data_IF_567307265442
#
_entry.id   IF_567307265442
#
_cell.length_a   1.000
_cell.length_b   1.000
_cell.length_c   1.000
_cell.angle_alpha   90.00
_cell.angle_beta   90.00
_cell.angle_gamma   90.00
#
_symmetry.space_group_name_H-M   'P 1'
#
loop_
_entity.id
_entity.type
_entity.pdbx_description
1 polymer ?
#
# COMPACT_ATOMS: atom_id res chain seq x y z
N UNK A 1 9.58 20.33 15.45
CA UNK A 1 8.33 19.69 15.12
C UNK A 1 8.71 19.02 13.96
N UNK A 2 9.09 17.48 13.51
CA UNK A 2 8.16 17.13 12.15
C UNK A 2 6.80 17.16 11.78
N UNK A 3 6.54 17.61 10.88
CA UNK A 3 5.49 17.98 10.17
C UNK A 3 4.62 16.55 10.34
N UNK A 4 3.86 16.05 11.03
CA UNK A 4 2.83 15.13 10.84
C UNK A 4 2.38 15.12 9.33
N UNK A 5 2.61 13.74 8.85
CA UNK A 5 2.23 13.22 7.31
C UNK A 5 0.83 13.03 7.65
N UNK A 6 -0.30 12.54 6.16
CA UNK A 6 -1.04 12.42 6.22
C UNK A 6 -1.72 10.94 7.18
N UNK A 7 -0.29 9.87 6.54
CA UNK A 7 -0.05 8.50 7.43
C UNK A 7 -0.70 8.73 9.24
N UNK A 8 0.31 9.69 9.93
CA UNK A 8 0.53 9.91 11.06
C UNK A 8 -0.72 10.47 11.31
N UNK A 9 -1.42 11.31 11.09
CA UNK A 9 -3.21 11.75 11.69
C UNK A 9 -3.71 10.31 11.44
N UNK A 10 -4.00 9.74 10.07
CA UNK A 10 -5.19 8.58 10.17
C UNK A 10 -4.30 7.70 11.37
N UNK A 11 -3.52 7.11 11.34
CA UNK A 11 -2.86 6.41 12.62
C UNK A 11 -3.83 6.69 13.93
N UNK A 12 -3.16 7.65 14.23
CA UNK A 12 -3.46 8.48 15.40
C UNK A 12 -5.34 8.69 15.47
N UNK A 13 -6.34 9.21 14.25
CA UNK A 13 -7.50 9.24 14.36
C UNK A 13 -7.57 7.51 14.91
N UNK A 14 -7.40 6.22 13.96
CA UNK A 14 -8.36 5.73 13.99
C UNK A 14 -7.72 4.80 16.01
N UNK A 15 -7.03 5.21 16.27
CA UNK A 15 -6.39 4.72 17.75
C UNK A 15 -7.42 5.77 18.49
N UNK A 16 -8.01 6.91 18.32
CA UNK A 16 -8.44 7.28 18.92
C UNK A 16 -10.34 7.17 18.70
N UNK A 17 -10.55 6.73 17.60
CA UNK A 17 -12.00 6.17 17.57
C UNK A 17 -12.18 4.91 17.60
N UNK A 18 -11.25 4.26 17.81
CA UNK A 18 -11.44 3.08 19.25
C UNK A 18 -12.08 3.14 20.66
N UNK A 19 -12.16 4.22 21.00
CA UNK A 19 -12.45 5.09 22.01
C UNK A 19 -13.74 5.82 21.80
N UNK A 20 -13.99 6.66 20.99
CA UNK A 20 -15.39 7.22 20.34
C UNK A 20 -15.20 7.85 19.02
N UNK A 21 -15.91 7.74 18.20
CA UNK A 21 -15.88 9.01 17.19
C UNK A 21 -16.19 10.26 17.37
N UNK A 22 -16.26 10.79 18.80
CA UNK A 22 -16.64 12.41 18.84
C UNK A 22 -15.22 12.71 18.97
N UNK A 23 -14.33 11.98 19.28
CA UNK A 23 -13.19 12.35 20.24
C UNK A 23 -12.15 12.70 18.67
N UNK A 24 -12.42 11.39 18.11
CA UNK A 24 -11.92 10.95 16.58
C UNK A 24 -12.06 12.42 16.02
N UNK A 25 -13.42 13.02 15.25
CA UNK A 25 -13.78 13.82 14.47
C UNK A 25 -13.08 15.28 15.46
N UNK A 26 -13.76 15.27 16.88
CA UNK A 26 -12.49 16.77 16.75
C UNK A 26 -11.10 16.73 16.74
N UNK A 27 -10.14 15.62 17.28
CA UNK A 27 -8.76 15.68 16.62
C UNK A 27 -8.27 15.83 15.57
N UNK A 28 -9.40 15.39 14.48
CA UNK A 28 -8.92 15.89 13.08
C UNK A 28 -9.35 17.13 12.40
N UNK A 29 -10.54 17.80 13.56
CA UNK A 29 -10.37 18.93 13.07
C UNK A 29 -9.44 19.75 13.93
N UNK A 30 -8.91 19.74 14.89
CA UNK A 30 -8.05 20.63 15.89
C UNK A 30 -6.74 20.46 14.18
N UNK A 31 -6.14 19.25 14.42
CA UNK A 31 -5.06 18.76 13.19
C UNK A 31 -5.37 19.79 12.05
N UNK A 32 -6.42 19.50 11.41
CA UNK A 32 -6.79 20.46 10.40
C UNK A 32 -6.48 22.27 10.38
N UNK A 33 -6.78 22.39 11.24
CA UNK A 33 -6.80 23.88 11.69
C UNK A 33 -5.40 24.38 11.55
N UNK A 34 -4.53 23.13 12.47
CA UNK A 34 -3.38 23.40 12.81
C UNK A 34 -2.31 23.30 11.24
N UNK A 35 -2.16 22.39 10.65
CA UNK A 35 -1.53 22.04 9.48
C UNK A 35 -2.43 21.36 8.36
N UNK A 36 -3.73 22.08 7.36
CA UNK A 36 -4.35 22.03 6.62
C UNK A 36 -3.78 21.05 5.11
N UNK A 37 -2.11 21.27 5.28
CA UNK A 37 -1.17 21.09 4.16
C UNK A 37 -0.95 19.73 4.10
N UNK A 38 -0.98 19.10 5.66
CA UNK A 38 -0.92 17.57 5.66
C UNK A 38 -2.14 16.43 5.35
N UNK A 39 -2.95 17.44 5.09
CA UNK A 39 -4.30 16.90 5.04
C UNK A 39 -4.75 15.90 3.44
N UNK A 40 -4.69 14.97 3.23
CA UNK A 40 -5.17 14.00 1.77
C UNK A 40 -6.54 13.64 2.00
N UNK A 41 -6.71 12.94 0.64
CA UNK A 41 -8.03 12.28 0.39
C UNK A 41 -8.56 11.76 1.37
N UNK A 42 -7.60 10.88 2.28
CA UNK A 42 -8.13 9.83 3.05
C UNK A 42 -8.93 10.15 4.37
N UNK A 43 -7.55 11.58 4.60
CA UNK A 43 -8.17 12.38 5.92
C UNK A 43 -9.50 13.45 5.97
N UNK A 44 -9.84 13.93 4.39
CA UNK A 44 -11.10 14.47 4.41
C UNK A 44 -12.16 13.28 4.20
N UNK A 45 -11.80 11.99 4.02
CA UNK A 45 -13.07 10.98 3.42
C UNK A 45 -13.44 10.52 5.38
N UNK A 46 -12.50 10.44 6.21
CA UNK A 46 -12.44 10.32 7.46
C UNK A 46 -13.46 11.59 8.03
N UNK A 47 -12.78 12.46 7.93
CA UNK A 47 -13.25 13.96 8.21
C UNK A 47 -15.14 13.86 7.85
N UNK A 48 -15.64 13.25 6.87
CA UNK A 48 -17.12 13.30 6.14
C UNK A 48 -18.03 12.19 6.78
N UNK A 49 -16.77 11.05 7.13
CA UNK A 49 -17.62 9.53 7.88
C UNK A 49 -17.40 10.42 9.67
N UNK A 50 -16.75 10.72 9.99
CA UNK A 50 -17.08 10.91 11.31
C UNK A 50 -17.51 12.43 11.70
N UNK A 51 -18.40 12.66 10.39
CA UNK A 51 -19.39 14.61 10.91
C UNK A 51 -20.10 13.97 11.64
N UNK A 52 -20.70 15.21 12.42
CA UNK A 52 -21.74 15.34 12.55
C UNK A 52 -23.05 16.00 11.75
N UNK A 53 -23.30 14.30 11.55
CA UNK A 53 -24.91 14.58 10.69
C UNK A 53 -24.70 15.37 9.06
N UNK A 54 -25.43 14.84 8.27
CA UNK A 54 -25.36 14.72 7.01
C UNK A 54 -24.96 16.05 6.10
N UNK A 55 -24.95 17.09 6.99
CA UNK A 55 -24.82 18.85 6.25
C UNK A 55 -23.45 18.56 6.38
N UNK A 56 -22.62 18.38 7.64
CA UNK A 56 -21.24 18.98 7.88
C UNK A 56 -20.66 17.43 6.79
N UNK A 57 -20.76 16.29 6.84
CA UNK A 57 -20.56 15.01 5.72
C UNK A 57 -20.37 15.57 4.28
N UNK A 58 -21.35 16.57 3.82
CA UNK A 58 -21.84 16.81 2.69
C UNK A 58 -20.63 18.22 2.22
N UNK A 59 -20.41 18.63 3.66
CA UNK A 59 -19.51 19.78 3.14
C UNK A 59 -17.59 19.72 3.15
N UNK A 60 -17.31 18.36 3.67
CA UNK A 60 -16.32 17.86 3.54
C UNK A 60 -16.06 16.93 2.36
N UNK A 61 -16.97 16.08 1.56
CA UNK A 61 -16.95 15.63 0.71
C UNK A 61 -17.05 16.66 -0.55
N UNK A 62 -17.71 17.72 -0.06
CA UNK A 62 -17.74 19.05 -1.72
C UNK A 62 -16.21 19.79 -1.64
N UNK A 63 -15.70 19.34 -0.48
CA UNK A 63 -14.42 20.47 -0.25
C UNK A 63 -13.43 19.30 -1.05
N UNK A 64 -13.11 17.86 -0.65
CA UNK A 64 -12.68 16.56 -1.63
C UNK A 64 -13.02 16.61 -2.83
N UNK A 65 -13.92 16.55 -3.16
CA UNK A 65 -14.19 16.53 -4.74
C UNK A 65 -14.24 17.71 -5.78
N UNK A 66 -15.35 19.03 -5.15
CA UNK A 66 -14.98 20.18 -5.88
C UNK A 66 -13.92 21.01 -5.89
N UNK A 67 -13.28 21.17 -4.59
CA UNK A 67 -12.58 22.28 -4.14
C UNK A 67 -11.32 21.88 -4.48
N UNK A 68 -10.71 20.33 -4.11
CA UNK A 68 -9.20 19.79 -4.23
C UNK A 68 -9.35 19.11 -5.50
N UNK A 69 -9.62 18.86 -6.39
CA UNK A 69 -10.41 18.41 -7.10
C UNK A 69 -9.85 16.72 -7.56
N UNK A 70 -10.17 16.07 -5.69
CA UNK A 70 -9.80 14.57 -5.57
C UNK A 70 -11.11 13.80 -6.12
N UNK A 71 -10.73 12.84 -5.65
CA UNK A 71 -11.73 11.62 -6.52
C UNK A 71 -11.14 10.14 -5.59
N UNK A 72 -12.65 9.47 -5.21
CA UNK A 72 -12.81 8.11 -4.69
C UNK A 72 -13.06 7.19 -5.69
N UNK A 73 -13.03 6.16 -5.35
CA UNK A 73 -13.40 4.78 -6.01
C UNK A 73 -14.57 4.64 -5.90
N UNK A 74 -15.49 4.11 -6.99
CA UNK A 74 -17.10 4.37 -6.24
C UNK A 74 -17.55 3.91 -5.41
N UNK A 75 -16.94 2.09 -4.41
CA UNK A 75 -17.51 1.55 -3.46
C UNK A 75 -17.01 2.61 -2.65
N UNK A 76 -16.15 3.15 -2.02
CA UNK A 76 -15.62 4.10 -1.60
C UNK A 76 -16.87 5.10 -1.01
N UNK A 77 -17.97 5.70 -1.63
CA UNK A 77 -19.06 6.40 -1.01
C UNK A 77 -19.96 5.78 -1.68
N UNK A 78 -20.28 4.38 -1.37
CA UNK A 78 -21.69 3.32 -1.23
C UNK A 78 -21.24 3.04 -0.12
N UNK A 79 -20.12 2.95 0.44
CA UNK A 79 -20.32 2.81 1.80
C UNK A 79 -21.19 3.20 3.15
N UNK A 80 -21.68 2.53 4.12
CA UNK A 80 -22.76 2.47 4.51
C UNK A 80 -22.68 3.78 5.46
N UNK A 81 -21.19 4.17 5.82
CA UNK A 81 -21.42 5.36 6.70
C UNK A 81 -21.61 6.42 5.75
N UNK A 82 -22.34 6.54 4.36
CA UNK A 82 -23.00 7.69 3.72
C UNK A 82 -24.08 6.84 3.85
N UNK A 83 -25.07 6.27 4.21
CA UNK A 83 -26.29 5.53 4.19
C UNK A 83 -27.21 6.58 4.50
N UNK A 84 -27.24 7.92 5.15
CA UNK A 84 -27.82 9.18 5.11
C UNK A 84 -27.80 9.72 3.93
N UNK A 85 -26.94 10.19 3.20
CA UNK A 85 -26.70 10.79 1.87
C UNK A 85 -27.20 9.64 0.58
N UNK A 86 -27.10 8.76 0.79
CA UNK A 86 -27.44 8.09 -0.57
C UNK A 86 -28.75 8.30 -1.52
N UNK A 87 -29.57 9.58 -0.63
CA UNK A 87 -30.56 9.64 -1.42
C UNK A 87 -30.75 11.12 -1.79
N UNK A 88 -29.47 11.71 -0.94
CA UNK A 88 -28.89 13.55 -1.44
C UNK A 88 -28.87 13.31 -2.58
N UNK A 89 -29.30 14.77 -3.04
CA UNK A 89 -29.29 15.38 -4.63
C UNK A 89 -27.43 15.87 -4.73
N UNK A 90 -27.52 16.55 -3.60
CA UNK A 90 -25.79 17.59 -4.02
C UNK A 90 -24.75 16.17 -3.61
N UNK A 91 -24.99 15.14 -2.52
CA UNK A 91 -24.19 13.86 -2.78
C UNK A 91 -24.17 12.90 -4.01
N UNK A 92 -25.13 12.65 -4.66
CA UNK A 92 -25.35 12.05 -5.44
C UNK A 92 -24.40 12.63 -6.65
N UNK A 93 -24.43 14.15 -7.15
CA UNK A 93 -24.00 15.05 -7.58
C UNK A 93 -22.19 14.97 -7.63
N UNK A 94 -21.61 15.09 -6.42
CA UNK A 94 -20.47 14.86 -5.85
C UNK A 94 -19.91 13.35 -6.11
N UNK A 95 -20.76 12.38 -6.09
CA UNK A 95 -20.47 10.70 -6.44
C UNK A 95 -20.00 10.91 -7.66
N UNK A 96 -21.14 11.28 -8.56
CA UNK A 96 -20.91 11.67 -9.98
C UNK A 96 -19.86 11.49 -10.97
N UNK A 97 -19.40 13.08 -10.19
CA UNK A 97 -17.75 13.61 -10.01
C UNK A 97 -16.89 13.41 -10.17
N UNK A 98 -16.88 12.11 -8.77
CA UNK A 98 -15.85 11.11 -8.49
C UNK A 98 -15.62 10.02 -9.06
N UNK A 99 -16.78 9.43 -9.51
CA UNK A 99 -17.05 8.08 -10.49
C UNK A 99 -16.05 8.29 -11.88
N UNK A 100 -16.53 9.66 -12.02
CA UNK A 100 -16.09 10.23 -13.96
C UNK A 100 -14.81 10.59 -13.74
N UNK A 101 -14.15 11.03 -12.35
CA UNK A 101 -12.54 11.21 -12.45
C UNK A 101 -12.14 9.68 -12.21
N UNK A 102 -12.43 9.00 -11.19
CA UNK A 102 -12.09 7.66 -11.31
C UNK A 102 -11.82 6.95 -12.55
N UNK A 103 -13.32 7.05 -13.42
CA UNK A 103 -12.94 6.15 -14.91
C UNK A 103 -12.00 6.92 -15.59
N UNK A 104 -11.59 8.34 -15.63
CA UNK A 104 -10.78 8.72 -16.35
C UNK A 104 -9.58 8.27 -15.74
N UNK A 105 -9.27 8.19 -14.28
CA UNK A 105 -7.57 7.59 -13.78
C UNK A 105 -7.61 6.32 -14.19
N UNK A 106 -8.76 5.39 -13.78
CA UNK A 106 -8.15 3.91 -14.94
C UNK A 106 -7.95 3.97 -16.39
N UNK A 107 -8.85 4.80 -16.87
CA UNK A 107 -8.50 4.56 -18.03
C UNK A 107 -7.18 4.82 -19.15
N UNK A 108 -6.55 5.69 -18.07
CA UNK A 108 -5.21 6.46 -18.19
C UNK A 108 -3.83 5.76 -17.33
N UNK A 109 -4.19 4.79 -16.49
CA UNK A 109 -3.16 3.86 -15.61
C UNK A 109 -2.75 3.43 -15.85
N UNK A 110 -1.20 2.87 -15.55
CA UNK A 110 0.10 1.95 -16.37
C UNK A 110 0.68 1.91 -15.12
N UNK A 111 1.04 0.56 -14.31
CA UNK A 111 2.18 0.20 -14.03
C UNK A 111 3.21 0.98 -14.51
N UNK A 112 4.04 1.50 -13.54
CA UNK A 112 4.92 2.44 -13.39
C UNK A 112 6.78 1.83 -12.79
N UNK A 113 7.63 1.42 -13.09
CA UNK A 113 8.31 1.38 -12.93
C UNK A 113 9.73 2.38 -12.98
N UNK A 114 10.11 2.82 -11.98
CA UNK A 114 10.92 4.19 -11.68
C UNK A 114 12.25 3.69 -11.96
N UNK A 115 13.04 2.44 -12.32
CA UNK A 115 13.98 2.04 -12.70
C UNK A 115 14.58 2.71 -14.43
N UNK A 116 15.68 2.93 -14.50
CA UNK A 116 16.06 3.15 -15.94
C UNK A 116 17.40 3.10 -16.27
N UNK A 117 18.21 3.10 -15.43
CA UNK A 117 19.57 2.61 -15.35
C UNK A 117 20.67 2.06 -14.41
N UNK A 118 21.12 1.35 -14.19
CA UNK A 118 22.24 1.28 -13.21
C UNK A 118 23.51 2.11 -12.41
N UNK A 119 22.82 2.09 -10.97
CA UNK A 119 23.52 3.29 -11.02
C UNK A 119 24.37 2.49 -9.02
N UNK A 120 24.29 1.96 -9.19
CA UNK A 120 24.87 1.37 -7.52
C UNK A 120 25.27 -0.22 -8.09
N UNK A 121 25.91 -0.25 -7.37
CA UNK A 121 26.30 -2.28 -7.33
C UNK A 121 25.03 -3.24 -6.79
N UNK A 122 24.18 -2.54 -5.97
CA UNK A 122 22.96 -3.44 -5.60
C UNK A 122 21.88 -2.77 -6.09
N UNK A 123 20.70 -3.39 -6.16
CA UNK A 123 19.58 -2.69 -6.32
C UNK A 123 18.45 -3.59 -4.71
N UNK A 124 17.75 -2.65 -4.60
CA UNK A 124 16.27 -2.84 -3.50
C UNK A 124 15.15 -2.08 -4.73
N UNK A 125 14.30 -3.24 -4.76
CA UNK A 125 13.22 -2.91 -5.22
C UNK A 125 11.63 -3.13 -4.23
N UNK A 126 11.48 -1.76 -3.90
CA UNK A 126 10.13 -1.35 -3.05
C UNK A 126 8.84 -1.37 -4.10
N UNK A 127 7.82 -2.40 -3.18
CA UNK A 127 6.31 -2.87 -3.31
C UNK A 127 5.89 -1.96 -3.02
N UNK A 128 5.11 -0.89 -2.44
CA UNK A 128 3.96 -0.27 -2.01
C UNK A 128 2.34 -1.20 -1.38
N UNK A 129 1.58 -1.05 -0.61
CA UNK A 129 0.75 -1.35 0.18
C UNK A 129 -0.41 -1.18 -0.52
N UNK A 130 -1.75 -1.63 -0.65
CA UNK A 130 -3.24 -0.93 -0.45
C UNK A 130 -2.99 0.19 0.00
N UNK A 131 -3.72 1.77 -0.97
CA UNK A 131 -4.12 2.71 -0.40
C UNK A 131 -2.51 3.75 -0.59
N UNK A 132 -1.69 3.35 -1.14
CA UNK A 132 -0.20 3.61 -1.16
C UNK A 132 0.30 3.98 -2.55
N UNK A 133 1.30 4.52 -3.08
CA UNK A 133 2.08 4.97 -4.23
C UNK A 133 3.34 4.27 -4.21
N UNK A 134 3.89 4.85 -5.06
CA UNK A 134 5.30 4.46 -5.69
C UNK A 134 6.16 4.92 -4.84
N UNK A 135 6.11 6.48 -4.31
CA UNK A 135 6.72 7.65 -3.89
C UNK A 135 6.94 7.67 -2.43
N UNK A 136 5.36 6.83 -1.88
CA UNK A 136 5.24 6.04 -0.55
C UNK A 136 6.24 4.96 0.05
N UNK A 137 6.12 4.11 -0.95
CA UNK A 137 6.85 2.83 -0.85
C UNK A 137 8.84 3.51 -1.02
N UNK A 138 8.58 4.97 -1.92
CA UNK A 138 10.50 4.82 -1.41
C UNK A 138 10.71 5.45 -0.27
N UNK A 139 9.33 6.44 -0.11
CA UNK A 139 9.66 7.14 1.04
C UNK A 139 10.06 6.01 3.04
N UNK A 140 10.00 5.03 2.82
CA UNK A 140 9.25 4.33 3.85
C UNK A 140 10.57 3.83 3.46
N UNK A 141 11.09 3.00 2.51
CA UNK A 141 12.36 2.35 2.48
C UNK A 141 13.68 2.93 2.47
N UNK A 142 13.68 4.13 1.66
CA UNK A 142 15.21 4.98 1.90
C UNK A 142 15.75 4.82 2.97
N UNK A 143 15.21 5.40 4.49
CA UNK A 143 15.51 5.13 5.77
C UNK A 143 16.68 3.81 5.82
N UNK A 144 15.94 2.61 5.25
CA UNK A 144 16.11 1.20 5.61
C UNK A 144 17.52 1.03 4.52
N UNK A 145 17.08 1.27 3.20
CA UNK A 145 18.27 1.13 2.31
C UNK A 145 19.72 2.09 2.32
N UNK A 146 19.41 2.68 3.08
CA UNK A 146 20.51 3.98 3.58
C UNK A 146 20.74 5.00 2.10
N UNK A 147 21.77 5.82 2.33
CA UNK A 147 22.50 6.89 1.52
C UNK A 147 23.66 6.74 1.18
N UNK A 148 24.28 5.28 1.21
CA UNK A 148 25.68 4.90 1.40
C UNK A 148 26.17 4.90 0.20
N UNK A 149 25.12 4.90 -1.21
CA UNK A 149 25.31 4.46 -2.82
C UNK A 149 25.48 3.11 -3.03
N UNK A 150 25.56 2.33 -1.98
CA UNK A 150 25.82 1.12 -1.96
C UNK A 150 24.31 0.22 -2.54
N UNK A 151 23.47 1.48 -1.94
CA UNK A 151 22.26 0.65 -3.07
C UNK A 151 21.72 1.24 -3.59
N UNK A 152 20.81 0.97 -4.99
CA UNK A 152 19.95 1.71 -6.05
C UNK A 152 18.77 1.63 -5.67
N UNK A 153 17.85 2.39 -4.50
CA UNK A 153 15.89 2.54 -4.29
C UNK A 153 15.13 2.51 -5.84
N UNK A 154 14.28 1.34 -6.07
CA UNK A 154 13.49 1.83 -6.88
C UNK A 154 11.99 0.81 -6.73
N UNK A 155 11.05 1.15 -7.58
CA UNK A 155 10.11 1.26 -6.80
C UNK A 155 8.62 0.81 -8.22
N UNK A 156 8.29 -0.32 -7.77
CA UNK A 156 6.61 0.03 -8.83
C UNK A 156 5.17 0.19 -8.13
N UNK A 157 4.72 0.64 -9.05
CA UNK A 157 3.67 1.10 -8.81
C UNK A 157 2.71 0.18 -9.08
N UNK A 158 1.32 0.38 -8.91
CA UNK A 158 0.51 -0.34 -9.33
C UNK A 158 -0.47 0.37 -10.43
N UNK A 159 -1.24 -0.74 -11.20
CA UNK A 159 -2.15 0.05 -12.69
C UNK A 159 -3.29 0.52 -11.93
N UNK A 160 -3.74 0.23 -10.66
CA UNK A 160 -5.16 0.21 -10.05
C UNK A 160 -5.50 1.23 -9.20
N UNK A 161 -5.52 2.40 -10.04
CA UNK A 161 -5.92 3.55 -9.11
C UNK A 161 -7.35 3.23 -7.67
N UNK A 162 -6.61 3.40 -6.43
CA UNK A 162 -7.78 3.12 -5.47
C UNK A 162 -8.48 4.63 -5.11
N UNK A 163 -7.77 5.55 -4.96
CA UNK A 163 -8.13 6.68 -4.94
C UNK A 163 -7.27 8.09 -5.37
N UNK A 164 -7.59 9.42 -5.69
CA UNK A 164 -6.24 10.22 -5.96
C UNK A 164 -4.98 10.33 -5.35
N UNK A 165 -4.20 9.84 -6.42
CA UNK A 165 -2.64 9.27 -5.68
C UNK A 165 -2.74 8.30 -5.24
N UNK A 166 -3.52 7.35 -5.03
CA UNK A 166 -3.04 5.87 -4.33
C UNK A 166 -3.55 5.04 -5.38
N UNK A 167 -3.39 3.72 -5.11
CA UNK A 167 -3.13 2.55 -5.77
C UNK A 167 -3.92 1.34 -4.69
N UNK A 168 -4.44 0.27 -5.57
CA UNK A 168 -4.05 -1.00 -4.93
C UNK A 168 -3.45 -2.20 -5.51
N UNK A 169 -3.56 -3.31 -5.43
CA UNK A 169 -2.80 -4.76 -5.93
C UNK A 169 -4.54 -5.46 -5.76
N UNK A 170 -4.78 -5.88 -6.95
CA UNK A 170 -5.60 -7.45 -7.56
C UNK A 170 -4.91 -8.65 -7.02
N UNK A 171 -5.38 -9.32 -6.93
CA UNK A 171 -4.62 -10.47 -6.79
C UNK A 171 -4.40 -11.57 -7.79
N UNK A 172 -4.23 -10.87 -9.37
CA UNK A 172 -4.54 -11.72 -10.36
C UNK A 172 -3.06 -11.36 -10.85
N UNK A 173 -3.42 -11.82 -12.15
CA UNK A 173 -2.03 -11.72 -12.72
C UNK A 173 -1.94 -10.66 -13.24
N UNK A 174 -2.72 -9.92 -13.44
CA UNK A 174 -2.68 -7.97 -13.67
C UNK A 174 -1.47 -6.89 -13.25
N UNK A 175 -1.79 -7.65 -11.85
CA UNK A 175 -1.52 -7.11 -10.93
C UNK A 175 0.28 -7.23 -10.38
N UNK A 176 0.39 -9.14 -10.38
CA UNK A 176 1.18 -9.01 -10.41
C UNK A 176 2.78 -9.22 -12.06
N UNK A 177 2.34 -9.57 -12.55
CA UNK A 177 2.84 -9.50 -13.63
C UNK A 177 3.56 -8.13 -14.02
N UNK A 178 3.25 -7.36 -13.85
CA UNK A 178 4.31 -5.88 -13.62
C UNK A 178 5.42 -5.72 -13.22
N UNK A 179 5.18 -6.41 -11.77
CA UNK A 179 5.93 -6.72 -10.64
C UNK A 179 7.03 -7.68 -11.43
N UNK A 180 6.78 -8.73 -11.17
CA UNK A 180 7.51 -10.10 -11.94
C UNK A 180 8.50 -9.20 -13.66
N UNK A 181 7.76 -8.49 -14.27
CA UNK A 181 8.59 -8.27 -15.55
C UNK A 181 9.79 -7.09 -15.02
N UNK A 182 9.34 -6.10 -14.03
CA UNK A 182 10.41 -5.15 -13.49
C UNK A 182 11.31 -5.80 -12.89
N UNK A 183 11.15 -7.14 -12.11
CA UNK A 183 12.65 -7.90 -11.66
C UNK A 183 13.14 -8.91 -12.37
N UNK A 184 12.85 -9.17 -13.47
CA UNK A 184 13.25 -9.79 -14.58
C UNK A 184 13.92 -9.01 -15.51
N UNK A 185 13.37 -7.58 -15.69
CA UNK A 185 14.44 -6.87 -16.26
C UNK A 185 15.41 -6.35 -15.65
N UNK A 186 15.48 -6.32 -14.65
CA UNK A 186 16.61 -5.78 -13.60
C UNK A 186 17.82 -7.31 -13.60
N UNK A 187 17.32 -8.44 -13.78
CA UNK A 187 17.86 -9.73 -13.75
C UNK A 187 19.77 -9.56 -14.19
N UNK A 188 19.78 -9.49 -15.31
CA UNK A 188 20.72 -9.12 -16.12
C UNK A 188 21.37 -7.80 -16.17
N UNK A 189 20.98 -6.91 -15.54
CA UNK A 189 21.97 -5.47 -15.48
C UNK A 189 23.10 -5.48 -14.83
N UNK A 190 23.37 -7.01 -14.08
CA UNK A 190 25.13 -6.91 -13.53
C UNK A 190 25.05 -6.44 -12.07
N UNK A 191 23.81 -6.38 -11.14
CA UNK A 191 23.92 -6.52 -9.93
C UNK A 191 24.27 -7.00 -9.07
N UNK A 192 25.19 -7.25 -8.09
CA UNK A 192 26.16 -8.19 -7.21
C UNK A 192 24.75 -8.26 -6.52
N UNK A 193 23.74 -7.72 -5.91
CA UNK A 193 22.57 -8.12 -5.35
C UNK A 193 21.19 -7.66 -5.93
N UNK A 194 20.13 -8.78 -5.83
CA UNK A 194 18.57 -7.52 -5.82
C UNK A 194 18.26 -8.02 -4.83
N UNK A 195 17.73 -6.98 -3.89
CA UNK A 195 16.86 -7.54 -2.83
C UNK A 195 15.46 -6.57 -3.24
N UNK A 196 14.13 -7.40 -2.59
CA UNK A 196 12.78 -6.79 -2.82
C UNK A 196 12.18 -6.54 -1.68
N UNK A 197 11.37 -5.50 -1.74
CA UNK A 197 11.03 -5.39 -0.16
C UNK A 197 9.26 -4.93 -0.81
N UNK A 198 8.00 -5.48 0.05
CA UNK A 198 7.29 -5.28 0.10
C UNK A 198 6.34 -4.55 1.23
N UNK A 199 5.47 -4.06 1.36
CA UNK A 199 4.57 -3.87 2.69
C UNK A 199 3.33 -4.14 2.38
N UNK A 200 2.90 -4.96 3.22
CA UNK A 200 1.02 -5.12 3.35
C UNK A 200 0.93 -6.26 1.83
N UNK A 201 0.06 -5.58 1.02
CA UNK A 201 -0.08 -6.10 -0.34
C UNK A 201 0.95 -6.50 -1.10
N UNK A 202 1.97 -5.79 -1.24
CA UNK A 202 2.97 -5.57 -1.63
C UNK A 202 3.60 -6.55 -1.73
N UNK A 203 3.53 -7.59 -0.39
CA UNK A 203 4.27 -8.31 -0.16
C UNK A 203 3.67 -9.86 -0.57
N UNK A 204 2.64 -9.74 -0.99
CA UNK A 204 1.27 -10.72 -1.61
C UNK A 204 2.14 -10.78 -3.45
N UNK A 205 2.30 -9.64 -3.97
CA UNK A 205 2.51 -9.22 -5.42
C UNK A 205 3.81 -9.66 -5.35
N UNK A 206 4.70 -9.72 -4.74
CA UNK A 206 6.32 -10.06 -4.43
C UNK A 206 6.39 -11.54 -4.33
N UNK A 207 5.76 -12.43 -3.69
CA UNK A 207 5.29 -13.59 -3.60
C UNK A 207 4.57 -14.48 -4.61
N UNK A 208 3.74 -13.59 -5.41
CA UNK A 208 3.28 -13.95 -6.59
C UNK A 208 4.32 -13.72 -8.06
N UNK A 209 4.86 -12.41 -7.66
CA UNK A 209 5.89 -12.62 -8.82
C UNK A 209 7.21 -13.96 -9.18
N UNK A 210 7.61 -13.94 -7.97
CA UNK A 210 8.69 -15.13 -7.90
C UNK A 210 7.95 -16.28 -7.79
N UNK A 211 6.62 -16.68 -7.49
CA UNK A 211 6.64 -17.83 -7.58
C UNK A 211 5.27 -18.64 -8.74
N UNK A 212 5.03 -17.39 -10.00
CA UNK A 212 4.08 -17.34 -11.18
C UNK A 212 4.96 -17.68 -12.23
N UNK A 213 6.16 -16.53 -12.16
CA UNK A 213 6.90 -16.32 -13.50
C UNK A 213 8.62 -16.74 -13.09
N UNK A 214 9.39 -16.54 -13.89
CA UNK A 214 10.81 -16.73 -13.59
C UNK A 214 11.64 -16.16 -12.80
N UNK A 215 10.52 -14.65 -12.64
CA UNK A 215 11.09 -13.45 -12.03
C UNK A 215 12.39 -13.95 -10.28
N UNK A 216 13.26 -13.35 -9.86
CA UNK A 216 13.59 -14.31 -8.84
C UNK A 216 14.89 -12.86 -8.27
N UNK A 217 15.08 -13.20 -6.93
CA UNK A 217 16.08 -11.90 -6.41
C UNK A 217 16.80 -12.84 -5.50
N UNK A 218 18.04 -11.86 -4.36
CA UNK A 218 18.54 -12.54 -3.39
C UNK A 218 18.17 -12.61 -2.21
N UNK A 219 16.66 -11.54 -1.95
CA UNK A 219 16.52 -11.57 -0.78
C UNK A 219 14.97 -10.60 -0.89
N UNK A 220 13.85 -11.62 -0.24
CA UNK A 220 12.93 -10.70 -0.05
C UNK A 220 12.60 -10.60 1.18
N UNK A 221 12.49 -9.19 1.46
CA UNK A 221 11.38 -8.55 2.78
C UNK A 221 10.71 -8.34 2.82
N UNK A 222 9.30 -8.82 3.58
CA UNK A 222 8.14 -8.61 3.59
C UNK A 222 7.76 -8.69 4.94
N UNK A 223 7.30 -6.75 5.05
CA UNK A 223 7.02 -5.77 6.25
C UNK A 223 5.50 -5.96 5.89
N UNK A 224 5.06 -6.21 7.41
CA UNK A 224 3.24 -6.43 7.53
C UNK A 224 2.75 -7.21 6.76
N UNK A 225 3.10 -8.42 6.37
CA UNK A 225 2.70 -9.07 4.42
C UNK A 225 0.83 -9.34 4.87
N UNK A 226 0.36 -8.95 4.15
CA UNK A 226 -1.06 -9.30 3.78
C UNK A 226 -0.61 -9.90 2.62
N UNK A 227 -0.90 -11.41 2.46
CA UNK A 227 -0.37 -12.17 1.88
C UNK A 227 -1.50 -13.76 1.17
N UNK A 228 -2.72 -13.82 0.71
CA UNK A 228 -3.50 -14.22 0.76
C UNK A 228 -3.23 -15.64 -0.51
N UNK A 229 -1.88 -15.45 -1.07
CA UNK A 229 -1.48 -16.69 -2.07
C UNK A 229 -0.97 -17.94 -1.03
N UNK A 230 -0.88 -17.44 0.43
CA UNK A 230 -0.80 -18.64 0.98
C UNK A 230 -1.94 -19.40 0.88
N UNK A 231 -3.67 -18.93 0.84
CA UNK A 231 -4.99 -19.71 1.07
C UNK A 231 -4.87 -20.64 -0.14
N UNK A 232 -4.22 -21.00 -1.20
CA UNK A 232 -3.90 -21.65 -2.58
C UNK A 232 -2.91 -22.11 -2.66
N UNK A 233 -1.80 -21.41 -2.56
CA UNK A 233 -0.47 -22.36 -3.21
C UNK A 233 0.75 -21.70 -2.20
N UNK A 234 0.48 -22.08 -0.52
CA UNK A 234 1.68 -22.08 0.20
C UNK A 234 2.78 -22.86 -0.06
N UNK A 235 2.21 -24.32 -0.80
CA UNK A 235 3.22 -25.23 -1.16
C UNK A 235 3.83 -24.64 -2.08
N UNK A 236 3.29 -24.16 -3.13
CA UNK A 236 4.54 -23.41 -4.51
C UNK A 236 4.87 -22.23 -3.97
N UNK A 237 4.51 -21.67 -3.08
CA UNK A 237 5.84 -20.47 -2.63
C UNK A 237 6.72 -20.96 -1.80
N UNK A 238 6.83 -22.06 -0.81
CA UNK A 238 7.70 -22.80 -0.23
C UNK A 238 9.16 -23.23 -1.08
N UNK A 239 8.02 -24.14 -2.14
CA UNK A 239 8.92 -24.75 -3.36
C UNK A 239 9.69 -23.92 -4.17
N UNK A 240 9.43 -22.91 -4.38
CA UNK A 240 9.92 -21.89 -5.29
C UNK A 240 11.33 -20.92 -4.49
N UNK A 241 10.69 -20.43 -3.14
CA UNK A 241 11.29 -20.15 -2.12
C UNK A 241 12.77 -20.79 -2.20
N UNK A 242 12.62 -22.35 -1.59
CA UNK A 242 13.14 -23.24 -1.69
C UNK A 242 14.66 -23.55 -3.27
N UNK A 243 14.01 -23.34 -4.32
CA UNK A 243 14.14 -23.49 -5.63
C UNK A 243 15.60 -22.63 -6.01
N UNK A 244 14.86 -21.44 -5.64
CA UNK A 244 15.70 -20.18 -6.24
C UNK A 244 16.76 -19.80 -5.39
N UNK A 245 16.34 -20.64 -4.04
CA UNK A 245 17.68 -20.26 -2.70
C UNK A 245 17.71 -18.85 -2.36
N UNK A 246 16.57 -18.32 -2.44
CA UNK A 246 16.16 -16.74 -1.91
C UNK A 246 16.00 -16.42 -0.64
N UNK A 247 16.80 -15.70 0.23
CA UNK A 247 16.52 -15.49 1.37
C UNK A 247 15.08 -14.72 1.95
N UNK A 248 14.47 -14.81 3.09
CA UNK A 248 13.46 -14.50 3.49
C UNK A 248 13.61 -13.97 4.75
N UNK A 249 13.20 -12.59 4.60
CA UNK A 249 12.59 -11.87 6.02
C UNK A 249 11.67 -11.26 6.38
N UNK A 250 10.77 -11.04 7.44
CA UNK A 250 9.38 -10.53 8.06
C UNK A 250 10.28 -9.51 8.99
N UNK A 251 9.14 -8.69 8.57
CA UNK A 251 8.80 -7.64 10.18
C UNK A 251 7.59 -7.20 9.58
N UNK A 252 7.11 -7.55 11.27
CA UNK A 252 5.77 -7.49 11.69
C UNK A 252 5.42 -6.88 13.31
N UNK A 253 4.36 -6.31 13.46
CA UNK A 253 3.63 -5.71 14.53
C UNK A 253 3.61 -6.79 15.68
N UNK A 254 4.09 -6.66 16.81
CA UNK A 254 3.53 -7.70 17.43
C UNK A 254 2.41 -8.07 17.94
N UNK A 255 1.55 -6.88 17.68
CA UNK A 255 0.21 -6.40 17.76
C UNK A 255 -0.82 -6.24 16.24
N UNK A 256 0.28 -6.54 15.45
CA UNK A 256 -0.81 -6.71 13.80
C UNK A 256 -1.66 -8.20 13.81
N UNK A 257 -2.81 -7.82 14.54
CA UNK A 257 -3.38 -9.32 14.06
C UNK A 257 -4.02 -9.62 12.65
N UNK A 258 -3.87 -9.15 11.65
CA UNK A 258 -4.02 -9.54 10.61
C UNK A 258 -2.94 -9.83 9.80
N UNK A 259 -1.89 -9.31 9.92
CA UNK A 259 -0.18 -9.69 9.18
C UNK A 259 0.38 -10.98 9.71
N UNK A 260 0.26 -10.68 11.27
CA UNK A 260 1.21 -11.69 11.94
C UNK A 260 1.05 -12.56 11.90
N UNK A 261 -0.15 -13.46 12.16
CA UNK A 261 -1.41 -14.83 11.29
C UNK A 261 0.39 -15.44 10.32
N UNK A 262 -0.27 -14.39 9.21
CA UNK A 262 -0.07 -14.83 8.06
C UNK A 262 1.35 -14.69 7.76
N UNK A 263 2.26 -13.94 8.51
CA UNK A 263 3.94 -13.84 8.65
C UNK A 263 4.43 -15.18 9.67
N UNK A 264 3.90 -15.24 10.47
CA UNK A 264 3.70 -16.81 11.38
C UNK A 264 4.02 -17.73 10.74
N UNK A 265 2.36 -18.03 9.74
CA UNK A 265 2.44 -19.27 8.91
C UNK A 265 3.60 -19.21 7.71
N UNK A 266 3.71 -18.13 6.91
CA UNK A 266 4.95 -18.95 5.64
C UNK A 266 6.10 -18.96 6.84
N UNK A 267 6.94 -18.58 7.63
CA UNK A 267 8.08 -18.53 8.37
C UNK A 267 7.81 -20.05 8.91
N UNK A 268 6.69 -19.98 9.63
CA UNK A 268 7.13 -21.98 10.18
C UNK A 268 7.14 -22.89 8.63
N UNK A 269 6.65 -22.66 7.70
CA UNK A 269 6.62 -23.63 6.79
C UNK A 269 7.76 -23.85 5.77
N UNK A 270 8.11 -22.35 5.44
CA UNK A 270 9.50 -22.15 4.88
C UNK A 270 10.86 -22.79 5.84
N UNK A 271 10.86 -22.53 6.83
CA UNK A 271 11.30 -23.03 8.14
C UNK A 271 11.45 -24.38 8.50
N UNK A 272 10.74 -25.16 8.09
CA UNK A 272 10.46 -26.29 8.09
C UNK A 272 11.16 -27.01 6.14
N UNK A 273 10.70 -26.55 5.34
CA UNK A 273 11.61 -26.83 4.70
C UNK A 273 13.00 -26.40 3.95
N UNK A 274 13.47 -26.11 5.22
CA UNK A 274 15.25 -25.68 5.37
C UNK A 274 15.53 -24.31 4.67
N UNK A 275 14.83 -23.58 4.37
CA UNK A 275 14.52 -22.42 3.67
C UNK A 275 15.84 -21.15 4.69
N UNK A 276 16.47 -20.05 4.21
CA UNK A 276 16.87 -19.26 4.62
C UNK A 276 16.00 -18.16 5.44
N UNK A 277 15.40 -18.51 6.39
CA UNK A 277 14.19 -17.41 6.56
C UNK A 277 15.02 -17.07 8.20
N UNK A 278 14.26 -15.75 8.70
CA UNK A 278 13.98 -14.80 9.84
C UNK A 278 13.23 -13.78 9.80
N UNK A 279 12.57 -14.45 11.14
CA UNK A 279 11.00 -13.27 11.96
C UNK A 279 11.44 -12.09 12.21
N UNK A 280 11.29 -11.59 12.50
CA UNK A 280 11.28 -10.11 13.40
C UNK A 280 10.07 -9.84 13.41
N UNK A 281 9.79 -9.56 14.91
CA UNK A 281 8.69 -8.97 15.43
C UNK A 281 8.46 -7.74 17.01
N UNK A 282 8.65 -6.35 16.45
CA UNK A 282 8.66 -5.36 17.72
C UNK A 282 7.69 -5.63 18.65
#
# INVERSE_FOLDING_TARGET
MKKSNENDILETTLSIAEKGYPEAYQFLLNAYKESPSSFGPQTFYFLACLADGPGAALAWLRKAIQENNWWYRPEVLEDDDFAALKNDAAFLSLKAISDDRYAAAVSKSTAIFSWKKKRADNLFLAIHGNTQNGDVARADWEPIVGTSGLWQLETVQSAEPDGYGTYRWSYDSTSYLPVAASIESIQNEGYHKIACGGFSAGCDMLLRAVTFSPARCDLLILQSPWIPILWDHAEDVVRVISQKNMELRFFCGAEDEDCLPMAKQLYAVTKQAGCNVTLLWN
#
